data_IF_463575833136
#
_entry.id   IF_463575833136
#
_cell.length_a   1.000
_cell.length_b   1.000
_cell.length_c   1.000
_cell.angle_alpha   90.00
_cell.angle_beta   90.00
_cell.angle_gamma   90.00
#
_symmetry.space_group_name_H-M   'P 1'
#
loop_
_entity.id
_entity.type
_entity.pdbx_description
1 polymer ?
#
# COMPACT_ATOMS: atom_id res chain seq x y z
N UNK A 1 -1.66 -24.68 -8.69
CA UNK A 1 -2.15 -23.30 -8.35
C UNK A 1 -2.11 -23.38 -7.21
N UNK A 2 -2.25 -22.50 -6.05
CA UNK A 2 -2.31 -22.38 -4.79
C UNK A 2 -3.59 -21.48 -4.42
N UNK A 3 -4.07 -22.53 -3.36
CA UNK A 3 -5.45 -21.83 -3.10
C UNK A 3 -5.22 -22.05 -1.55
N UNK A 4 -6.38 -20.59 -0.90
CA UNK A 4 -6.35 -20.10 0.60
C UNK A 4 -7.30 -21.52 1.06
N UNK A 5 -7.37 -22.28 2.14
CA UNK A 5 -8.79 -23.21 2.59
C UNK A 5 -8.62 -22.57 4.03
N UNK A 6 -10.38 -22.21 3.70
CA UNK A 6 -11.01 -21.81 4.94
C UNK A 6 -12.39 -21.98 5.65
N UNK A 7 -12.15 -22.63 7.23
CA UNK A 7 -13.27 -23.13 7.67
C UNK A 7 -13.51 -22.08 8.69
N UNK A 8 -14.45 -20.78 8.19
CA UNK A 8 -15.37 -19.92 9.38
C UNK A 8 -15.92 -20.15 10.62
N UNK A 9 -16.25 -19.31 10.98
CA UNK A 9 -17.20 -19.27 12.81
C UNK A 9 -16.60 -19.34 13.63
N UNK A 10 -15.13 -19.40 13.79
CA UNK A 10 -14.27 -18.94 15.13
C UNK A 10 -13.68 -17.57 15.32
N UNK A 11 -14.04 -16.92 16.27
CA UNK A 11 -13.48 -15.79 16.96
C UNK A 11 -12.04 -15.74 17.27
N UNK A 12 -11.60 -14.83 16.08
CA UNK A 12 -9.74 -14.46 16.41
C UNK A 12 -9.54 -14.10 17.90
N UNK A 13 -8.20 -14.25 18.27
CA UNK A 13 -7.95 -14.00 19.79
C UNK A 13 -6.14 -14.05 19.52
N UNK A 14 -5.41 -12.63 20.54
CA UNK A 14 -4.42 -13.52 20.65
C UNK A 14 -3.57 -12.12 19.97
N UNK A 15 -2.23 -12.25 19.76
CA UNK A 15 -1.50 -11.07 19.44
C UNK A 15 -0.72 -11.26 17.77
N UNK A 16 -0.37 -10.12 17.47
CA UNK A 16 0.57 -9.83 16.34
C UNK A 16 1.45 -9.15 16.09
N UNK A 17 2.40 -9.22 15.28
CA UNK A 17 3.80 -7.96 15.02
C UNK A 17 2.90 -7.27 13.79
N UNK A 18 2.52 -5.90 13.54
CA UNK A 18 2.67 -6.07 12.12
C UNK A 18 3.61 -5.80 11.28
N UNK A 19 4.01 -6.29 10.12
CA UNK A 19 4.76 -6.39 9.09
C UNK A 19 4.88 -4.64 8.55
N UNK A 20 6.26 -4.65 8.08
CA UNK A 20 6.33 -3.25 7.44
C UNK A 20 5.65 -2.98 6.11
N UNK A 21 5.32 -1.43 6.18
CA UNK A 21 4.80 -0.95 4.82
C UNK A 21 5.06 -1.23 3.61
N UNK A 22 3.90 -2.07 2.84
CA UNK A 22 4.68 -2.43 1.64
C UNK A 22 4.64 -0.80 0.49
N UNK A 23 4.00 0.09 1.23
CA UNK A 23 3.74 1.72 0.17
C UNK A 23 5.13 2.63 1.01
N UNK A 24 5.28 2.13 2.24
CA UNK A 24 6.66 2.80 2.41
C UNK A 24 7.96 2.49 1.73
N UNK A 25 7.91 1.04 1.85
CA UNK A 25 9.40 0.41 1.40
C UNK A 25 9.70 0.78 -0.39
N UNK A 26 8.81 0.67 -0.82
CA UNK A 26 9.07 0.95 -2.79
C UNK A 26 9.35 2.13 -2.54
N UNK A 27 8.90 3.06 -2.17
CA UNK A 27 9.75 4.60 -2.64
C UNK A 27 10.86 4.55 -1.82
N UNK A 28 11.09 4.08 -1.16
CA UNK A 28 12.67 3.76 0.28
C UNK A 28 13.63 3.36 -0.98
N UNK A 29 13.20 1.94 -1.33
CA UNK A 29 14.10 1.26 -2.40
C UNK A 29 14.56 2.12 -3.95
N UNK A 30 13.56 2.70 -4.12
CA UNK A 30 13.85 4.07 -5.02
C UNK A 30 14.48 5.29 -4.79
N UNK A 31 14.51 5.71 -3.37
CA UNK A 31 15.36 6.30 -2.65
C UNK A 31 17.24 6.30 -2.76
N UNK A 32 17.15 4.69 -2.52
CA UNK A 32 18.60 4.04 -2.43
C UNK A 32 19.77 4.38 -3.27
N UNK A 33 19.05 4.80 -4.84
CA UNK A 33 19.57 5.04 -6.06
C UNK A 33 20.21 6.21 -5.79
N UNK A 34 19.70 7.17 -4.90
CA UNK A 34 20.61 8.45 -4.44
C UNK A 34 22.41 8.62 -4.22
N UNK A 35 22.03 7.36 -3.70
CA UNK A 35 23.45 7.04 -2.89
C UNK A 35 24.46 6.00 -3.74
N UNK A 36 25.71 6.07 -3.78
CA UNK A 36 26.63 5.44 -4.19
C UNK A 36 26.94 4.22 -2.86
N UNK A 37 26.21 4.58 -1.87
CA UNK A 37 26.75 3.48 -0.32
C UNK A 37 25.66 2.76 0.14
N UNK A 38 26.59 2.38 0.83
CA UNK A 38 24.80 0.96 1.13
C UNK A 38 24.03 1.38 2.54
N UNK A 39 22.72 1.00 1.80
CA UNK A 39 21.48 1.46 2.65
C UNK A 39 21.34 0.55 3.20
N UNK A 40 20.93 0.04 4.25
CA UNK A 40 19.86 -1.23 5.41
C UNK A 40 19.02 -1.35 5.63
N UNK A 41 17.80 -1.70 4.96
CA UNK A 41 16.56 -1.01 5.14
C UNK A 41 15.98 -2.51 6.15
N UNK A 42 15.67 -2.14 7.73
CA UNK A 42 14.70 -3.40 8.39
C UNK A 42 13.74 -2.99 8.51
N UNK A 43 12.86 -4.04 9.19
CA UNK A 43 11.44 -4.31 8.88
C UNK A 43 10.62 -4.02 7.62
N UNK A 44 11.78 -4.65 6.61
CA UNK A 44 11.56 -4.68 4.99
C UNK A 44 10.49 -6.28 4.82
N UNK A 45 9.12 -6.07 4.30
CA UNK A 45 8.10 -7.05 4.06
C UNK A 45 8.80 -7.94 2.95
N UNK A 46 8.46 -9.00 3.18
CA UNK A 46 8.79 -10.35 2.08
C UNK A 46 7.68 -10.24 0.71
N UNK A 47 7.45 -9.14 0.31
CA UNK A 47 6.48 -9.53 -0.99
C UNK A 47 6.70 -9.22 -1.83
N UNK A 48 6.09 -9.59 -3.18
CA UNK A 48 6.27 -9.75 -4.35
C UNK A 48 6.65 -8.55 -5.18
N UNK A 49 5.85 -7.16 -4.67
CA UNK A 49 6.19 -6.34 -5.21
C UNK A 49 7.81 -5.80 -4.47
N UNK A 50 8.32 -6.52 -3.61
CA UNK A 50 9.52 -6.00 -2.71
C UNK A 50 10.28 -6.79 -3.68
N UNK A 51 10.43 -7.49 -3.77
CA UNK A 51 10.89 -8.48 -4.87
C UNK A 51 11.27 -7.75 -6.17
N UNK A 52 10.10 -7.47 -6.69
CA UNK A 52 10.19 -6.84 -8.21
C UNK A 52 11.11 -5.55 -7.96
N UNK A 53 11.22 -4.91 -6.79
CA UNK A 53 11.65 -3.62 -6.87
C UNK A 53 13.33 -4.42 -6.73
N UNK A 54 13.75 -4.94 -6.11
CA UNK A 54 14.83 -5.68 -6.41
C UNK A 54 15.34 -6.11 -7.34
N UNK A 55 14.37 -6.27 -8.25
CA UNK A 55 14.54 -7.29 -9.77
C UNK A 55 15.22 -5.65 -10.59
N UNK A 56 14.32 -4.57 -10.27
CA UNK A 56 14.13 -3.58 -10.99
C UNK A 56 15.86 -2.73 -10.74
N UNK A 57 16.60 -2.76 -8.92
CA UNK A 57 17.67 -2.45 -8.69
C UNK A 57 18.73 -3.04 -8.95
N UNK A 58 18.79 -4.23 -9.20
CA UNK A 58 19.74 -5.55 -9.34
C UNK A 58 20.15 -5.11 -11.51
N UNK A 59 18.95 -5.10 -12.38
CA UNK A 59 18.74 -4.59 -13.81
C UNK A 59 19.69 -2.96 -13.61
N UNK A 60 19.02 -2.15 -12.85
CA UNK A 60 20.07 -0.99 -12.69
C UNK A 60 21.40 -1.12 -12.72
N UNK A 61 21.89 -2.29 -12.03
CA UNK A 61 23.68 -2.70 -11.66
C UNK A 61 23.47 -2.47 -10.19
N UNK A 62 22.52 -2.48 -9.47
CA UNK A 62 22.92 -2.65 -7.36
C UNK A 62 22.62 -4.06 -7.95
N UNK A 63 23.25 -4.06 -6.38
CA UNK A 63 23.30 -5.33 -5.51
C UNK A 63 22.04 -5.14 -4.21
N UNK A 64 21.24 -5.90 -4.39
CA UNK A 64 19.72 -5.62 -3.31
C UNK A 64 19.52 -7.21 -2.87
N UNK A 65 19.56 -7.51 -1.67
CA UNK A 65 20.65 -8.86 -1.16
C UNK A 65 19.53 -8.83 0.19
N UNK A 66 18.91 -9.85 0.56
CA UNK A 66 18.37 -10.20 1.86
C UNK A 66 19.70 -10.85 3.14
N UNK A 67 19.66 -10.12 4.06
CA UNK A 67 20.81 -10.49 5.32
C UNK A 67 20.14 -10.93 6.52
N UNK A 68 19.80 -11.60 6.36
CA UNK A 68 18.50 -11.89 7.41
C UNK A 68 16.92 -11.69 7.14
N UNK A 69 16.69 -10.59 8.40
CA UNK A 69 15.18 -9.96 8.00
C UNK A 69 15.70 -8.56 7.29
N UNK A 70 16.55 -8.55 7.38
CA UNK A 70 17.34 -6.68 6.50
C UNK A 70 17.07 -6.77 5.34
N UNK A 71 17.07 -5.77 4.37
CA UNK A 71 17.45 -5.70 3.17
C UNK A 71 18.81 -4.83 3.13
N UNK A 72 19.70 -5.39 2.11
CA UNK A 72 20.86 -4.36 1.73
C UNK A 72 20.60 -3.80 0.36
N UNK A 73 20.73 -2.31 0.13
CA UNK A 73 20.95 -2.00 -1.17
C UNK A 73 22.34 -1.22 -1.03
N UNK A 74 22.96 -1.61 -2.26
CA UNK A 74 24.22 -1.07 -2.49
C UNK A 74 24.30 -0.74 -4.31
N UNK A 75 24.56 0.82 -4.08
CA UNK A 75 24.15 1.23 -5.58
C UNK A 75 25.09 2.10 -6.14
N UNK A 76 26.75 1.37 -5.69
CA UNK A 76 27.34 1.97 -6.34
C UNK A 76 28.04 2.02 -7.70
N UNK A 77 27.72 0.61 -8.31
CA UNK A 77 27.66 0.45 -9.40
C UNK A 77 26.57 0.60 -10.28
N UNK A 78 26.04 1.48 -9.86
CA UNK A 78 24.66 1.49 -11.04
C UNK A 78 25.50 2.06 -12.56
N UNK A 79 25.10 1.33 -13.80
CA UNK A 79 25.15 1.28 -14.88
C UNK A 79 24.36 1.39 -15.63
N UNK A 80 23.31 1.35 -15.58
CA UNK A 80 21.77 1.50 -16.45
C UNK A 80 20.70 2.55 -16.21
N UNK A 81 19.93 2.96 -16.46
CA UNK A 81 19.09 3.87 -16.46
C UNK A 81 17.52 3.43 -16.78
N UNK A 82 17.25 2.00 -17.91
CA UNK A 82 16.18 1.32 -18.83
C UNK A 82 15.93 0.85 -17.24
N UNK A 83 14.10 0.80 -16.89
CA UNK A 83 13.79 -0.19 -16.44
C UNK A 83 12.63 -1.24 -17.54
N UNK A 84 12.81 -2.84 -17.81
CA UNK A 84 12.54 -3.32 -18.85
C UNK A 84 10.57 -3.26 -18.78
N UNK A 85 10.36 -3.20 -20.00
CA UNK A 85 8.79 -3.47 -19.75
C UNK A 85 8.42 -4.83 -18.93
N UNK A 86 8.69 -6.43 -18.74
CA UNK A 86 8.24 -7.06 -17.75
C UNK A 86 8.47 -6.70 -16.19
N UNK A 87 8.83 -5.47 -16.24
CA UNK A 87 9.44 -5.76 -14.35
C UNK A 87 8.26 -4.30 -14.59
N UNK A 88 7.93 -2.92 -15.54
CA UNK A 88 6.95 -2.12 -15.03
C UNK A 88 5.69 -2.66 -15.15
N UNK A 89 5.46 -3.80 -15.90
CA UNK A 89 4.15 -4.29 -15.69
C UNK A 89 3.83 -5.17 -14.82
N UNK A 90 4.63 -5.90 -14.01
CA UNK A 90 4.24 -6.97 -12.74
C UNK A 90 4.17 -5.75 -11.78
N UNK A 91 4.48 -4.39 -11.52
CA UNK A 91 4.36 -3.65 -10.46
C UNK A 91 3.54 -2.01 -10.45
N UNK A 92 2.51 -2.30 -10.50
CA UNK A 92 1.81 -0.39 -10.85
C UNK A 92 2.74 0.52 -10.49
N UNK A 93 2.83 0.47 -9.12
CA UNK A 93 4.40 1.18 -8.69
C UNK A 93 5.68 1.69 -9.31
N UNK A 94 5.96 0.91 -10.00
CA UNK A 94 7.18 0.91 -10.51
C UNK A 94 7.54 2.33 -11.52
N UNK A 95 6.95 3.39 -11.18
CA UNK A 95 6.90 4.62 -11.87
C UNK A 95 7.64 5.41 -10.72
N UNK A 96 7.16 5.08 -9.34
CA UNK A 96 8.24 5.87 -8.61
C UNK A 96 9.74 5.55 -8.60
N UNK A 97 10.41 4.68 -9.48
CA UNK A 97 11.56 4.41 -9.78
C UNK A 97 11.99 5.75 -10.40
N UNK A 98 11.12 6.25 -11.73
CA UNK A 98 11.90 7.59 -12.29
C UNK A 98 12.05 8.60 -12.10
N UNK A 99 11.49 9.79 -10.58
CA UNK A 99 12.39 10.67 -10.08
C UNK A 99 14.02 10.54 -9.66
N UNK A 100 13.81 9.22 -9.08
CA UNK A 100 15.28 8.36 -8.06
C UNK A 100 16.58 8.59 -9.64
N UNK A 101 16.10 7.88 -10.73
CA UNK A 101 17.12 7.03 -12.03
C UNK A 101 17.10 8.67 -12.37
N UNK A 102 16.25 9.81 -12.88
CA UNK A 102 16.43 11.20 -13.10
C UNK A 102 17.75 11.59 -12.67
N UNK A 103 16.98 11.58 -11.36
CA UNK A 103 17.95 12.57 -10.36
C UNK A 103 19.77 12.25 -10.62
N UNK A 104 19.47 10.96 -10.09
CA UNK A 104 20.89 10.15 -10.17
C UNK A 104 21.71 10.08 -11.74
N UNK A 105 21.28 9.38 -12.40
CA UNK A 105 21.85 9.14 -13.83
C UNK A 105 21.68 10.56 -15.11
N UNK A 106 20.35 11.50 -14.58
CA UNK A 106 20.24 12.20 -15.61
C UNK A 106 19.36 11.71 -16.92
N UNK A 107 19.09 10.43 -16.85
CA UNK A 107 18.45 10.13 -17.80
C UNK A 107 17.65 9.22 -17.32
N UNK A 108 16.31 8.28 -18.23
CA UNK A 108 15.57 7.74 -17.32
C UNK A 108 14.71 7.08 -18.95
N UNK A 109 14.26 5.72 -19.09
CA UNK A 109 13.73 5.32 -19.74
C UNK A 109 12.99 4.34 -19.30
N UNK A 110 11.58 4.35 -19.40
CA UNK A 110 10.74 3.12 -18.99
C UNK A 110 9.47 2.88 -19.87
N UNK A 111 8.67 2.00 -19.72
CA UNK A 111 7.11 1.55 -20.03
C UNK A 111 6.35 2.54 -19.02
N UNK A 112 5.17 2.98 -19.88
CA UNK A 112 3.78 3.15 -18.84
C UNK A 112 3.65 2.24 -18.19
N UNK A 113 3.68 1.83 -16.54
CA UNK A 113 3.42 0.71 -15.58
C UNK A 113 2.24 0.04 -16.11
N UNK A 114 2.33 -1.50 -16.06
CA UNK A 114 1.34 -2.11 -16.24
C UNK A 114 -0.13 -1.99 -15.68
N UNK A 115 -1.02 -2.09 -16.06
CA UNK A 115 -2.50 -2.19 -15.78
C UNK A 115 -2.53 -2.44 -14.65
N UNK A 116 -3.19 -1.44 -13.79
CA UNK A 116 -3.98 -1.57 -12.64
C UNK A 116 -5.34 -2.30 -12.67
N UNK A 117 -5.55 -3.55 -12.27
CA UNK A 117 -6.57 -4.35 -12.37
C UNK A 117 -8.15 -3.15 -12.10
N UNK A 118 -8.04 -1.88 -10.80
CA UNK A 118 -8.55 -1.36 -10.32
C UNK A 118 -9.21 -0.16 -11.45
N UNK A 119 -8.59 -0.11 -12.63
CA UNK A 119 -8.40 1.36 -13.84
C UNK A 119 -7.44 1.94 -13.65
N UNK A 120 -7.70 3.08 -14.70
CA UNK A 120 -6.19 3.68 -15.37
C UNK A 120 -5.37 4.08 -14.21
N UNK A 121 -4.77 4.36 -13.95
CA UNK A 121 -3.50 5.22 -12.99
C UNK A 121 -2.71 5.96 -14.03
N UNK A 122 -3.55 6.87 -14.25
CA UNK A 122 -2.24 8.18 -15.34
C UNK A 122 -1.17 8.54 -13.93
N UNK A 123 -0.20 8.63 -14.96
CA UNK A 123 1.33 9.13 -14.70
C UNK A 123 1.56 10.54 -14.72
N UNK A 124 0.48 11.56 -15.50
CA UNK A 124 0.67 13.20 -15.74
C UNK A 124 1.40 13.73 -14.60
N UNK A 125 0.75 13.66 -13.14
CA UNK A 125 1.45 14.34 -12.59
C UNK A 125 2.40 14.40 -12.09
N UNK A 126 2.92 13.04 -12.19
CA UNK A 126 4.47 12.52 -12.09
C UNK A 126 5.03 13.29 -13.28
N UNK A 127 4.42 12.65 -14.61
CA UNK A 127 5.28 13.62 -15.84
C UNK A 127 5.32 15.47 -15.56
N UNK A 128 3.95 16.31 -15.30
CA UNK A 128 4.23 17.41 -15.03
C UNK A 128 5.37 17.86 -13.61
N UNK A 129 4.92 17.28 -12.65
CA UNK A 129 5.93 17.66 -11.60
C UNK A 129 7.35 17.91 -12.30
N UNK A 130 7.96 16.42 -12.66
CA UNK A 130 9.74 16.53 -13.22
C UNK A 130 9.69 17.39 -14.65
N UNK A 131 8.63 17.75 -15.61
CA UNK A 131 9.08 18.84 -16.71
C UNK A 131 8.71 20.05 -15.84
N UNK A 132 8.11 20.61 -14.81
CA UNK A 132 7.78 22.35 -14.15
C UNK A 132 9.72 22.08 -13.33
N UNK A 133 10.49 20.95 -13.27
CA UNK A 133 11.59 20.78 -12.69
C UNK A 133 13.07 20.55 -13.91
N UNK A 134 12.24 20.78 -15.59
CA UNK A 134 13.60 20.48 -16.25
C UNK A 134 13.62 19.46 -16.79
N UNK A 135 12.87 18.63 -16.73
CA UNK A 135 13.09 17.37 -17.52
C UNK A 135 12.61 17.28 -18.32
N UNK A 136 13.33 17.15 -19.62
CA UNK A 136 12.54 17.04 -20.81
C UNK A 136 11.88 15.77 -20.75
N UNK A 137 10.61 15.44 -21.41
CA UNK A 137 10.09 14.14 -21.31
C UNK A 137 9.55 13.80 -22.71
N UNK A 138 9.99 12.55 -23.43
CA UNK A 138 9.28 12.23 -24.76
C UNK A 138 8.62 11.26 -24.58
N UNK A 139 7.13 10.69 -25.15
CA UNK A 139 5.87 9.81 -24.87
C UNK A 139 6.39 9.27 -26.30
N UNK A 140 6.81 8.12 -26.88
CA UNK A 140 6.82 7.46 -27.89
C UNK A 140 6.37 5.62 -27.77
N UNK A 141 5.37 5.21 -28.38
CA UNK A 141 5.09 4.08 -28.43
C UNK A 141 5.19 3.58 -27.36
N UNK A 142 4.36 3.78 -26.08
CA UNK A 142 4.58 3.59 -24.97
C UNK A 142 5.12 3.84 -24.36
N UNK A 143 7.01 3.84 -24.59
CA UNK A 143 7.79 4.04 -23.75
C UNK A 143 7.56 5.89 -23.33
N UNK A 144 8.54 5.87 -22.13
CA UNK A 144 8.93 7.43 -21.64
C UNK A 144 10.68 7.60 -21.55
N UNK A 145 11.01 8.30 -22.45
CA UNK A 145 12.36 8.81 -22.57
C UNK A 145 12.32 10.02 -21.61
N UNK A 146 13.36 10.34 -20.54
CA UNK A 146 13.53 11.05 -19.55
C UNK A 146 14.69 11.56 -19.68
N UNK A 147 15.48 12.72 -20.07
CA UNK A 147 16.73 13.38 -20.14
C UNK A 147 16.74 14.65 -19.38
N UNK A 148 17.77 14.91 -18.65
CA UNK A 148 18.03 16.23 -18.15
C UNK A 148 19.26 17.01 -18.54
N UNK A 149 19.66 17.93 -18.62
CA UNK A 149 20.42 18.76 -18.65
C UNK A 149 20.91 19.08 -16.98
N UNK A 150 19.97 19.42 -16.60
CA UNK A 150 19.84 20.02 -15.02
C UNK A 150 18.54 20.14 -14.70
N UNK A 151 18.35 19.63 -13.38
CA UNK A 151 16.76 19.79 -12.89
C UNK A 151 17.20 20.85 -11.76
N UNK A 152 16.13 21.81 -11.85
CA UNK A 152 16.10 23.47 -10.80
C UNK A 152 14.70 23.10 -10.08
N UNK A 153 15.51 23.54 -8.81
CA UNK A 153 14.08 23.42 -7.62
C UNK A 153 13.07 24.47 -8.45
N UNK A 154 11.52 23.70 -8.20
CA UNK A 154 10.77 25.41 -8.15
C UNK A 154 9.59 24.95 -7.57
N UNK A 155 8.70 25.37 -7.46
CA UNK A 155 7.52 25.06 -7.07
C UNK A 155 6.52 24.23 -8.06
N UNK A 156 5.96 23.27 -7.23
CA UNK A 156 5.23 21.84 -8.02
C UNK A 156 3.77 22.52 -7.46
N UNK A 157 2.61 22.33 -8.00
CA UNK A 157 1.30 22.62 -7.30
C UNK A 157 0.42 20.80 -8.09
N UNK A 158 0.25 20.18 -7.29
CA UNK A 158 -0.24 18.88 -7.39
C UNK A 158 -1.61 19.40 -7.64
N UNK A 159 -2.46 19.15 -8.93
CA UNK A 159 -4.09 19.01 -8.50
C UNK A 159 -5.15 18.40 -8.06
N UNK A 160 -4.36 16.83 -7.35
CA UNK A 160 -4.80 16.39 -6.62
C UNK A 160 -3.61 16.27 -5.61
N UNK A 161 -3.95 15.45 -4.42
CA UNK A 161 -2.56 15.06 -3.42
C UNK A 161 -2.50 13.32 -3.63
N UNK A 162 -1.59 13.23 -4.88
CA UNK A 162 -1.04 12.31 -5.36
C UNK A 162 -0.11 11.65 -4.66
N UNK A 163 -0.07 10.26 -3.42
CA UNK A 163 1.31 9.75 -2.81
C UNK A 163 2.26 9.53 -4.15
N UNK A 164 2.40 8.76 -5.39
CA UNK A 164 2.94 8.72 -6.09
C UNK A 164 3.87 10.03 -7.15
N UNK A 165 3.10 10.64 -7.00
CA UNK A 165 3.52 12.22 -8.14
C UNK A 165 4.47 13.01 -6.76
N UNK A 166 4.14 12.63 -5.67
CA UNK A 166 4.56 13.36 -4.19
C UNK A 166 5.91 12.75 -3.93
N UNK A 167 6.26 11.00 -3.94
CA UNK A 167 7.11 10.69 -3.97
C UNK A 167 8.35 10.93 -4.74
N UNK A 168 7.93 10.55 -6.18
CA UNK A 168 8.71 11.41 -7.17
C UNK A 168 9.35 12.42 -7.41
N UNK A 169 8.46 13.58 -6.93
CA UNK A 169 8.85 14.77 -7.10
C UNK A 169 9.84 14.95 -5.81
N UNK A 170 9.96 14.31 -4.35
CA UNK A 170 10.44 14.53 -3.53
C UNK A 170 12.14 13.47 -3.88
N UNK A 171 11.83 12.43 -4.22
CA UNK A 171 13.10 11.78 -4.72
C UNK A 171 14.11 12.88 -6.21
N UNK A 172 13.18 13.13 -6.94
CA UNK A 172 13.77 14.27 -8.25
C UNK A 172 15.07 15.38 -7.78
N UNK A 173 13.83 15.62 -6.58
CA UNK A 173 14.17 17.23 -5.79
C UNK A 173 15.75 17.20 -5.38
N UNK A 174 15.56 16.05 -4.20
CA UNK A 174 16.83 15.70 -3.82
C UNK A 174 18.25 15.51 -4.92
N UNK A 175 17.74 15.56 -5.87
CA UNK A 175 19.19 15.55 -7.22
C UNK A 175 19.27 16.81 -7.80
N UNK A 176 18.30 18.29 -7.39
CA UNK A 176 17.60 19.45 -8.18
C UNK A 176 19.02 20.32 -7.26
N UNK A 177 19.33 21.52 -8.07
CA UNK A 177 20.03 22.39 -7.44
C UNK A 177 18.85 23.48 -7.13
N UNK A 178 18.79 23.95 -5.79
CA UNK A 178 18.00 25.13 -5.07
C UNK A 178 16.96 24.08 -4.53
N UNK A 179 15.86 24.87 -4.41
CA UNK A 179 14.53 24.83 -3.39
C UNK A 179 13.78 23.95 -4.10
N UNK A 180 12.36 22.98 -3.74
CA UNK A 180 11.24 22.33 -4.21
C UNK A 180 10.86 22.96 -3.36
N UNK A 181 9.53 23.25 -3.78
CA UNK A 181 7.94 23.21 -3.07
C UNK A 181 7.00 22.44 -3.82
N UNK A 182 6.15 21.26 -2.92
CA UNK A 182 5.62 21.00 -3.44
C UNK A 182 4.67 20.83 -2.45
N UNK A 183 3.27 21.98 -3.15
CA UNK A 183 1.88 22.06 -2.51
C UNK A 183 1.07 21.18 -3.12
N UNK A 184 0.12 20.64 -2.10
CA UNK A 184 -1.30 19.94 -2.40
C UNK A 184 -0.63 18.63 -2.32
N UNK A 185 1.09 18.12 -1.62
CA UNK A 185 1.59 17.16 -1.52
C UNK A 185 0.44 15.75 -0.82
N UNK A 186 0.81 14.80 -0.72
CA UNK A 186 0.27 13.76 -0.01
C UNK A 186 0.82 13.68 1.25
N UNK A 187 -0.37 13.50 2.27
CA UNK A 187 0.23 13.33 4.00
C UNK A 187 0.29 11.90 4.57
N UNK A 188 -0.09 11.10 3.58
CA UNK A 188 0.15 9.28 3.81
C UNK A 188 1.00 9.61 4.84
N UNK A 189 1.06 8.67 6.08
CA UNK A 189 2.15 8.69 6.44
C UNK A 189 3.45 7.64 6.15
N UNK A 190 3.11 7.14 4.94
CA UNK A 190 4.83 6.72 3.88
C UNK A 190 4.98 8.04 3.69
N UNK A 191 4.88 8.86 3.00
CA UNK A 191 5.45 10.14 2.71
C UNK A 191 6.07 10.56 4.00
N UNK A 192 6.01 10.55 5.09
CA UNK A 192 6.62 10.80 6.33
C UNK A 192 7.80 9.94 7.11
N UNK A 193 7.55 8.86 6.68
CA UNK A 193 8.63 7.92 6.31
C UNK A 193 9.64 7.96 5.46
N UNK A 194 9.30 8.11 3.94
CA UNK A 194 10.19 8.58 2.81
C UNK A 194 11.08 9.92 3.58
N UNK A 195 10.21 11.06 4.67
CA UNK A 195 11.57 11.84 4.24
C UNK A 195 12.23 11.41 5.67
N UNK A 196 11.97 10.73 6.32
CA UNK A 196 12.79 10.56 7.34
C UNK A 196 13.92 9.70 6.77
N UNK A 197 13.76 8.64 6.05
CA UNK A 197 14.92 8.16 4.86
C UNK A 197 15.77 8.90 4.52
N UNK A 198 15.06 9.86 3.61
CA UNK A 198 16.32 10.45 3.03
C UNK A 198 16.64 11.52 3.74
N UNK A 199 16.26 12.11 5.10
CA UNK A 199 16.93 12.65 5.96
C UNK A 199 17.91 12.26 6.68
N UNK A 200 17.55 10.88 7.27
CA UNK A 200 19.45 10.13 7.23
C UNK A 200 20.29 9.81 6.04
N UNK A 201 19.41 9.68 5.24
CA UNK A 201 20.60 9.76 4.15
C UNK A 201 21.57 11.44 3.63
N UNK A 202 21.11 12.35 4.45
CA UNK A 202 21.51 13.78 4.84
C UNK A 202 20.80 14.87 3.81
N UNK A 203 19.65 14.56 3.24
CA UNK A 203 18.91 15.23 2.38
C UNK A 203 17.87 16.08 3.52
N UNK A 204 17.99 17.43 2.94
CA UNK A 204 16.89 18.43 3.25
C UNK A 204 16.04 18.62 3.10
N UNK A 205 14.85 17.85 3.98
CA UNK A 205 13.47 17.65 3.56
C UNK A 205 12.46 17.97 4.42
N UNK A 206 11.61 18.46 4.38
CA UNK A 206 10.81 19.08 5.66
C UNK A 206 9.21 19.27 5.24
N UNK A 207 8.20 18.91 6.21
CA UNK A 207 6.58 19.29 6.04
C UNK A 207 5.98 17.80 5.62
N UNK A 208 6.94 16.61 5.31
CA UNK A 208 5.72 15.47 5.00
C UNK A 208 4.65 15.43 6.28
N UNK A 209 3.64 15.12 5.83
CA UNK A 209 2.44 15.08 6.61
C UNK A 209 1.62 15.84 7.02
N UNK A 210 2.07 17.35 5.84
CA UNK A 210 1.45 18.10 5.93
C UNK A 210 1.29 18.41 4.33
N UNK A 211 0.35 20.00 3.74
CA UNK A 211 -0.07 20.08 2.22
C UNK A 211 1.06 20.52 1.70
N UNK A 212 2.15 20.80 2.21
CA UNK A 212 3.60 21.10 1.62
C UNK A 212 4.96 20.57 2.02
N UNK A 213 5.63 20.06 1.28
CA UNK A 213 6.68 19.28 1.63
C UNK A 213 8.00 19.95 0.51
N UNK A 214 9.15 20.69 1.40
CA UNK A 214 10.46 21.33 0.66
C UNK A 214 11.12 20.47 1.15
N UNK A 215 12.12 20.78 -0.50
CA UNK A 215 13.27 19.91 -0.47
C UNK A 215 14.39 21.10 -1.39
N UNK A 216 15.47 21.13 -0.18
CA UNK A 216 16.63 21.72 -0.62
C UNK A 216 17.55 20.51 -1.41
N UNK A 217 17.58 20.38 -2.66
CA UNK A 217 18.48 19.79 -3.14
C UNK A 217 19.86 20.05 -3.35
N UNK A 218 20.59 18.94 -3.75
CA UNK A 218 22.39 19.30 -4.38
C UNK A 218 23.07 18.76 -3.14
N UNK A 219 22.36 18.10 -1.98
CA UNK A 219 23.14 17.68 -0.86
C UNK A 219 23.89 16.18 -1.24
N UNK A 220 24.84 16.31 -0.43
CA UNK A 220 25.46 14.95 -0.67
C UNK A 220 24.86 14.09 0.29
N UNK A 221 24.27 13.18 -0.55
CA UNK A 221 23.72 12.12 -0.14
C UNK A 221 24.34 11.01 0.05
N UNK A 222 24.35 10.30 1.47
CA UNK A 222 25.29 8.49 1.97
C UNK A 222 24.26 7.50 2.05
N UNK A 223 25.23 6.38 2.48
CA UNK A 223 24.21 5.25 3.14
C UNK A 223 23.56 5.19 4.34
N UNK A 224 22.26 4.51 4.64
CA UNK A 224 22.06 4.85 6.03
C UNK A 224 21.10 3.54 6.59
N UNK A 225 20.78 3.31 8.01
CA UNK A 225 20.03 2.26 8.25
C UNK A 225 18.76 2.98 8.69
N UNK A 226 17.81 2.21 8.24
CA UNK A 226 16.27 2.52 8.32
C UNK A 226 15.39 1.54 8.62
N UNK A 227 14.41 2.03 9.40
CA UNK A 227 13.59 0.93 9.94
C UNK A 227 11.91 1.62 9.23
N UNK A 228 11.39 0.63 8.48
CA UNK A 228 10.64 0.99 7.49
C UNK A 228 9.16 0.74 9.25
N UNK A 229 8.00 1.79 8.83
CA UNK A 229 6.74 2.20 9.57
C UNK A 229 6.04 0.61 9.27
N UNK A 230 5.31 0.26 10.59
CA UNK A 230 4.50 -0.91 10.32
C UNK A 230 3.19 -0.64 9.16
N UNK A 231 2.60 -1.58 8.22
CA UNK A 231 1.71 -1.32 7.41
C UNK A 231 0.67 -0.96 7.71
N UNK A 232 -0.18 0.49 7.60
CA UNK A 232 -1.68 0.52 8.84
C UNK A 232 -2.42 -0.09 7.79
N UNK A 233 -2.58 -0.83 6.28
CA UNK A 233 -3.54 -1.34 5.93
C UNK A 233 -3.79 -3.08 6.35
N UNK A 234 -2.36 -3.33 6.41
CA UNK A 234 -2.32 -4.48 6.92
C UNK A 234 -3.06 -4.37 8.44
N UNK A 235 -2.81 -4.00 9.12
CA UNK A 235 -3.49 -3.41 10.66
C UNK A 235 -4.95 -3.48 10.42
N UNK A 236 -5.20 -2.80 9.40
CA UNK A 236 -6.77 -2.37 9.36
C UNK A 236 -7.68 -3.56 9.15
N UNK A 237 -6.67 -4.78 8.30
CA UNK A 237 -6.80 -5.44 7.63
C UNK A 237 -7.55 -6.76 9.00
N UNK A 238 -5.92 -6.90 9.43
CA UNK A 238 -6.47 -8.02 11.35
C UNK A 238 -7.46 -7.58 12.10
N UNK A 239 -7.68 -6.19 12.20
CA UNK A 239 -8.77 -5.57 12.96
C UNK A 239 -10.27 -5.74 12.50
N UNK A 240 -9.66 -5.63 10.91
CA UNK A 240 -11.68 -6.00 10.21
C UNK A 240 -11.57 -7.60 10.67
N UNK A 241 -10.59 -8.48 10.43
CA UNK A 241 -10.97 -9.59 10.49
C UNK A 241 -11.06 -9.99 11.79
N UNK A 242 -10.85 -9.59 12.91
CA UNK A 242 -11.51 -9.80 14.37
C UNK A 242 -12.51 -9.20 14.62
N UNK A 243 -13.16 -7.90 14.13
CA UNK A 243 -14.29 -7.46 14.10
C UNK A 243 -15.56 -8.31 13.14
N UNK A 244 -15.03 -8.59 12.52
CA UNK A 244 -16.07 -9.49 11.68
C UNK A 244 -16.63 -10.83 11.99
N UNK A 245 -15.24 -11.66 12.89
CA UNK A 245 -15.35 -12.67 13.44
C UNK A 245 -16.23 -12.70 15.06
N UNK A 246 -15.96 -11.27 15.82
CA UNK A 246 -16.49 -11.19 16.90
C UNK A 246 -15.19 -11.31 18.19
N UNK A 247 -13.79 -10.96 17.60
CA UNK A 247 -12.63 -11.63 18.09
C UNK A 247 -12.47 -10.59 19.41
N UNK A 248 -11.04 -10.68 19.80
CA UNK A 248 -10.23 -10.05 20.83
C UNK A 248 -8.78 -10.06 20.18
N UNK A 249 -8.64 -9.28 19.31
CA UNK A 249 -6.95 -8.94 19.16
C UNK A 249 -5.90 -8.17 19.69
N UNK A 250 -4.77 -7.97 19.86
CA UNK A 250 -3.95 -6.87 19.70
C UNK A 250 -3.02 -6.76 18.69
N UNK A 251 -2.61 -5.64 18.35
CA UNK A 251 -1.58 -5.62 16.97
C UNK A 251 -0.38 -4.74 17.71
N UNK A 252 0.93 -5.05 17.49
CA UNK A 252 1.66 -4.67 18.06
C UNK A 252 3.03 -4.18 16.74
N UNK A 253 3.55 -2.94 17.48
CA UNK A 253 4.29 -2.17 16.46
C UNK A 253 3.36 -1.28 15.33
N UNK A 254 2.40 -0.93 15.68
CA UNK A 254 1.26 -0.10 15.01
C UNK A 254 1.39 1.37 15.72
N UNK A 255 1.39 2.49 15.03
CA UNK A 255 1.02 3.94 15.59
C UNK A 255 -0.41 4.00 15.08
N UNK A 256 -1.41 3.85 16.25
CA UNK A 256 -2.63 4.19 16.21
C UNK A 256 -3.15 5.25 15.44
N UNK A 257 -2.64 6.07 14.96
CA UNK A 257 -2.69 7.78 14.45
C UNK A 257 -2.63 7.31 12.98
N UNK A 258 -2.02 6.20 12.67
CA UNK A 258 -2.47 6.21 11.14
C UNK A 258 -3.34 5.28 10.65
N UNK A 259 -4.37 4.74 11.48
CA UNK A 259 -5.59 4.05 11.57
C UNK A 259 -6.55 4.66 12.26
N UNK A 260 -6.80 6.13 12.19
CA UNK A 260 -7.92 6.86 12.85
C UNK A 260 -9.04 6.84 12.45
N UNK A 261 -9.05 6.97 11.20
CA UNK A 261 -10.28 7.14 10.44
C UNK A 261 -10.99 5.22 9.78
N UNK A 262 -10.30 4.28 10.30
CA UNK A 262 -10.76 2.87 10.91
C UNK A 262 -11.22 2.69 11.84
N UNK A 263 -10.03 3.15 12.33
CA UNK A 263 -10.72 2.76 14.17
C UNK A 263 -11.86 3.57 14.40
N UNK A 264 -12.33 5.02 13.78
CA UNK A 264 -13.51 5.66 14.03
C UNK A 264 -14.61 4.93 13.36
N UNK A 265 -14.76 3.61 12.60
CA UNK A 265 -15.48 3.64 11.87
C UNK A 265 -15.59 1.82 12.58
N UNK A 266 -14.91 1.54 13.02
CA UNK A 266 -14.66 0.22 14.18
C UNK A 266 -15.74 0.45 15.47
N UNK A 267 -14.96 1.52 15.71
CA UNK A 267 -16.28 1.85 17.10
C UNK A 267 -17.58 2.15 16.99
N UNK A 268 -17.52 3.16 15.85
CA UNK A 268 -19.45 3.11 15.40
C UNK A 268 -20.03 2.01 14.86
N UNK A 269 -18.83 1.12 14.62
CA UNK A 269 -19.94 -0.55 14.47
C UNK A 269 -19.90 -1.48 15.85
N UNK A 270 -19.35 -0.63 16.98
CA UNK A 270 -19.99 -1.10 18.21
C UNK A 270 -18.55 -1.47 18.54
N UNK A 271 -17.06 -1.97 18.31
CA UNK A 271 -15.89 -2.05 18.62
C UNK A 271 -15.58 -1.25 20.00
N UNK A 272 -14.73 -2.14 20.68
CA UNK A 272 -13.78 -0.89 22.15
C UNK A 272 -12.54 -1.45 21.55
N UNK A 273 -11.79 0.00 21.14
CA UNK A 273 -10.19 0.10 21.41
C UNK A 273 -9.83 0.55 22.16
N UNK A 274 -8.61 -0.36 22.25
CA UNK A 274 -7.73 0.55 23.36
C UNK A 274 -6.04 0.78 22.71
N UNK A 275 -6.23 1.77 22.65
CA UNK A 275 -4.58 2.31 21.79
C UNK A 275 -3.48 3.04 22.92
N UNK A 276 -2.33 1.93 23.01
CA UNK A 276 -1.05 2.35 23.54
C UNK A 276 -0.05 3.05 22.70
N UNK A 277 1.05 3.09 22.84
CA UNK A 277 1.93 3.93 22.29
C UNK A 277 2.31 3.54 20.47
N UNK A 278 2.71 1.93 20.67
CA UNK A 278 2.59 1.30 19.27
C UNK A 278 2.27 0.18 19.86
N UNK A 279 1.21 0.05 20.17
CA UNK A 279 -0.18 -0.95 20.10
C UNK A 279 -1.86 -0.69 19.83
N UNK A 280 -2.77 -1.44 19.57
CA UNK A 280 -3.96 -1.08 19.66
C UNK A 280 -4.65 -2.21 19.67
N UNK A 281 -5.24 -2.58 20.78
CA UNK A 281 -6.34 -4.21 21.01
C UNK A 281 -8.00 -3.74 20.42
N UNK A 282 -8.05 -4.56 19.62
CA UNK A 282 -9.60 -4.36 19.27
C UNK A 282 -10.52 -5.69 20.06
N UNK A 283 -11.34 -5.64 20.65
CA UNK A 283 -12.72 -6.00 21.59
C UNK A 283 -13.87 -5.91 20.26
N UNK A 284 -14.38 -6.73 19.70
CA UNK A 284 -15.39 -7.19 19.05
C UNK A 284 -16.62 -7.07 19.73
N UNK A 285 -17.96 -6.70 19.19
CA UNK A 285 -19.00 -7.68 19.96
C UNK A 285 -19.64 -8.63 19.12
N UNK A 286 -20.23 -9.73 19.26
CA UNK A 286 -20.86 -10.43 18.85
C UNK A 286 -21.23 -10.23 17.59
N UNK A 287 -21.92 -9.34 17.40
CA UNK A 287 -22.35 -8.91 15.88
C UNK A 287 -21.92 -7.47 15.65
N UNK A 288 -21.61 -7.30 14.64
CA UNK A 288 -21.30 -6.09 13.99
C UNK A 288 -22.49 -4.72 14.46
N UNK A 289 -22.62 -3.52 14.85
CA UNK A 289 -24.02 -2.56 14.03
C UNK A 289 -23.45 -1.87 12.40
N UNK A 290 -24.20 -1.79 11.33
CA UNK A 290 -24.11 -0.83 10.78
C UNK A 290 -23.62 0.38 11.19
N UNK A 291 -21.91 1.10 10.92
CA UNK A 291 -21.23 2.08 10.53
C UNK A 291 -21.96 3.32 9.64
N UNK A 292 -21.36 4.58 9.93
CA UNK A 292 -21.96 5.95 8.97
C UNK A 292 -21.77 5.54 7.81
N UNK A 293 -21.73 6.40 6.52
CA UNK A 293 -21.20 6.16 5.20
C UNK A 293 -19.77 6.33 5.46
N UNK A 294 -19.22 5.32 4.65
CA UNK A 294 -17.89 5.65 4.48
C UNK A 294 -17.47 5.99 3.28
N UNK A 295 -16.81 7.29 3.26
CA UNK A 295 -16.48 7.42 1.98
C UNK A 295 -15.15 7.56 1.95
N UNK A 296 -14.21 7.07 0.65
CA UNK A 296 -12.69 6.61 0.57
C UNK A 296 -12.26 8.21 0.44
N UNK A 297 -11.21 8.91 0.79
CA UNK A 297 -10.24 10.25 0.54
C UNK A 297 -8.74 10.24 0.99
N UNK A 298 -8.07 11.08 0.56
CA UNK A 298 -6.89 10.98 0.83
C UNK A 298 -6.63 10.81 2.02
N UNK A 299 -5.46 10.73 2.52
CA UNK A 299 -4.95 11.04 3.94
C UNK A 299 -4.78 12.08 4.61
N UNK A 300 -5.67 12.46 6.00
CA UNK A 300 -6.02 11.64 7.14
C UNK A 300 -7.30 11.01 6.76
N UNK A 301 -8.28 11.32 5.07
CA UNK A 301 -9.57 10.27 5.26
C UNK A 301 -9.47 8.42 4.94
N UNK A 302 -10.71 8.31 4.96
CA UNK A 302 -10.63 7.05 4.93
C UNK A 302 -9.93 6.12 3.70
N UNK A 303 -8.98 4.92 4.29
CA UNK A 303 -7.79 4.64 3.16
C UNK A 303 -9.26 4.19 1.91
N UNK A 304 -8.43 3.98 0.65
CA UNK A 304 -9.13 2.88 -0.02
C UNK A 304 -8.90 2.01 0.02
N UNK A 305 -7.36 1.80 0.09
CA UNK A 305 -7.14 0.62 0.73
C UNK A 305 -7.56 -1.01 1.47
N UNK A 306 -8.13 0.34 2.51
CA UNK A 306 -8.83 -0.37 3.74
C UNK A 306 -10.53 -0.62 3.36
N UNK A 307 -10.90 -0.57 2.00
CA UNK A 307 -12.76 -0.10 1.79
C UNK A 307 -12.75 -2.04 1.83
N UNK A 308 -12.38 -2.53 1.09
CA UNK A 308 -12.80 -3.70 0.89
C UNK A 308 -12.65 -4.98 2.04
N UNK A 309 -11.31 -4.65 3.09
CA UNK A 309 -11.58 -5.49 4.05
C UNK A 309 -12.66 -5.13 5.57
N UNK A 310 -12.97 -3.86 5.31
CA UNK A 310 -13.83 -3.16 5.95
C UNK A 310 -15.16 -3.56 5.81
N UNK A 311 -15.60 -3.24 4.57
CA UNK A 311 -16.48 -4.21 3.70
C UNK A 311 -16.89 -5.03 4.26
N UNK A 312 -15.97 -6.61 4.20
CA UNK A 312 -16.08 -7.91 4.34
C UNK A 312 -16.19 -8.12 6.02
N UNK A 313 -15.77 -7.00 6.68
CA UNK A 313 -16.20 -7.32 8.02
C UNK A 313 -17.89 -6.81 8.46
N UNK A 314 -18.23 -5.87 7.67
CA UNK A 314 -19.72 -5.23 7.66
C UNK A 314 -20.57 -6.29 6.90
N UNK A 315 -20.30 -7.47 6.51
CA UNK A 315 -20.93 -8.96 5.44
C UNK A 315 -22.35 -8.85 6.79
N UNK A 316 -22.16 -9.21 7.93
CA UNK A 316 -23.35 -9.75 9.03
C UNK A 316 -23.33 -8.64 9.73
N UNK A 317 -23.17 -7.74 9.73
CA UNK A 317 -23.94 -6.32 10.84
C UNK A 317 -24.94 -6.09 10.79
N UNK A 318 -25.54 -5.41 12.07
CA UNK A 318 -27.50 -5.00 12.07
C UNK A 318 -27.30 -3.75 10.99
N UNK A 319 -28.14 -3.59 10.24
CA UNK A 319 -28.44 -2.64 9.41
C UNK A 319 -27.65 -2.79 8.25
N UNK A 320 -27.95 -1.87 7.83
CA UNK A 320 -26.79 -1.38 6.35
C UNK A 320 -26.23 -0.69 6.41
N UNK A 321 -25.15 -0.41 5.58
CA UNK A 321 -23.74 0.90 5.92
C UNK A 321 -23.72 1.25 3.94
N UNK A 322 -23.43 1.86 3.84
CA UNK A 322 -23.17 2.61 2.53
C UNK A 322 -21.56 2.81 2.70
N UNK A 323 -21.04 2.35 1.36
CA UNK A 323 -19.58 2.67 1.11
C UNK A 323 -19.63 4.00 -0.30
N UNK A 324 -18.98 4.74 -0.17
CA UNK A 324 -18.94 5.82 -1.79
C UNK A 324 -17.00 5.73 -1.86
N UNK A 325 -16.80 4.70 -2.65
CA UNK A 325 -15.29 5.10 -3.41
C UNK A 325 -14.93 6.25 -4.58
N UNK A 326 -14.01 6.91 -3.80
CA UNK A 326 -13.43 8.47 -4.85
C UNK A 326 -12.57 8.46 -5.57
N UNK A 327 -12.12 7.43 -4.94
CA UNK A 327 -10.16 6.91 -5.71
C UNK A 327 -10.38 6.16 -7.09
N UNK A 328 -10.78 5.10 -6.54
CA UNK A 328 -10.70 4.12 -7.69
C UNK A 328 -11.77 3.94 -8.76
N UNK A 329 -12.36 3.64 -10.15
CA UNK A 329 -13.18 3.60 -10.60
C UNK A 329 -13.93 1.83 -10.41
N UNK A 330 -12.67 1.22 -10.29
CA UNK A 330 -12.82 -0.25 -10.32
C UNK A 330 -12.95 -0.98 -9.03
N UNK A 331 -13.10 -0.19 -8.32
CA UNK A 331 -12.55 -0.67 -6.71
C UNK A 331 -13.37 -2.14 -6.47
N UNK A 332 -14.63 -2.22 -6.52
CA UNK A 332 -15.82 -2.95 -6.27
C UNK A 332 -15.57 -4.28 -7.33
N UNK A 333 -14.49 -4.84 -7.53
CA UNK A 333 -14.18 -6.09 -7.81
C UNK A 333 -14.29 -7.43 -7.27
N UNK A 334 -14.35 -7.18 -6.12
CA UNK A 334 -14.58 -8.41 -5.63
C UNK A 334 -15.84 -8.46 -4.82
N UNK A 335 -17.29 -7.71 -5.38
CA UNK A 335 -18.25 -7.74 -4.50
C UNK A 335 -19.34 -8.86 -4.88
N UNK A 336 -19.22 -9.60 -6.75
CA UNK A 336 -19.58 -10.23 -7.47
C UNK A 336 -19.40 -11.66 -6.29
N UNK A 337 -18.10 -12.06 -6.25
CA UNK A 337 -17.35 -13.16 -5.12
C UNK A 337 -18.00 -13.16 -4.12
N UNK A 338 -18.38 -11.92 -2.91
CA UNK A 338 -18.96 -11.88 -2.19
C UNK A 338 -20.75 -12.19 -1.76
N UNK A 339 -21.10 -11.71 -2.95
CA UNK A 339 -22.35 -12.30 -3.39
C UNK A 339 -22.48 -13.88 -3.55
N UNK A 340 -21.70 -14.24 -4.18
CA UNK A 340 -22.09 -15.67 -4.43
C UNK A 340 -21.65 -16.23 -2.75
N UNK A 341 -21.17 -15.75 -1.52
CA UNK A 341 -20.91 -16.18 -0.64
C UNK A 341 -22.68 -16.03 0.21
N UNK A 342 -23.28 -15.37 -0.22
CA UNK A 342 -24.49 -15.37 0.41
C UNK A 342 -24.74 -13.61 0.52
N UNK A 343 -23.77 -12.71 0.98
CA UNK A 343 -23.71 -11.25 0.89
C UNK A 343 -24.81 -10.69 0.04
N UNK A 344 -25.39 -9.64 0.97
CA UNK A 344 -26.30 -8.71 0.54
C UNK A 344 -25.52 -7.08 -0.52
N UNK A 345 -25.41 -6.80 -1.01
CA UNK A 345 -24.71 -5.58 -1.79
C UNK A 345 -25.23 -5.21 -2.92
N UNK A 346 -25.44 -3.87 -3.22
CA UNK A 346 -25.89 -3.26 -3.95
C UNK A 346 -25.03 -1.96 -4.63
N UNK A 347 -25.00 -2.57 -5.99
CA UNK A 347 -23.62 -1.47 -6.58
C UNK A 347 -24.55 -0.70 -7.21
N UNK A 348 -24.47 0.62 -7.21
CA UNK A 348 -24.34 1.37 -8.18
C UNK A 348 -23.45 2.93 -8.74
N UNK A 349 -22.39 2.41 -9.62
CA UNK A 349 -21.42 3.09 -10.15
C UNK A 349 -20.25 3.22 -8.63
N UNK A 350 -19.93 3.82 -8.13
CA UNK A 350 -19.25 4.22 -6.99
C UNK A 350 -20.07 4.61 -5.65
N UNK A 351 -20.74 3.38 -5.35
CA UNK A 351 -21.75 3.36 -4.29
C UNK A 351 -22.26 2.14 -4.23
N UNK A 352 -21.59 1.60 -2.95
CA UNK A 352 -22.67 0.27 -2.19
C UNK A 352 -22.84 0.32 -1.09
N UNK A 353 -24.02 -0.53 -1.44
CA UNK A 353 -24.70 -0.61 -0.18
C UNK A 353 -24.80 -2.09 0.50
N UNK A 354 -24.19 -2.29 1.65
CA UNK A 354 -24.12 -3.60 2.21
C UNK A 354 -25.08 -3.42 3.49
N UNK A 355 -26.10 -4.40 3.12
CA UNK A 355 -27.21 -4.77 3.81
C UNK A 355 -26.59 -5.99 4.95
N UNK A 356 -26.63 -6.19 5.87
CA UNK A 356 -25.86 -7.48 6.84
C UNK A 356 -27.04 -8.44 7.02
N UNK A 357 -26.44 -9.76 6.45
CA UNK A 357 -27.07 -11.08 6.57
C UNK A 357 -26.81 -11.92 7.87
N UNK A 358 -27.60 -12.95 8.33
CA UNK A 358 -27.66 -13.39 9.25
C UNK A 358 -26.17 -14.41 9.12
N UNK A 359 -26.04 -15.08 7.76
CA UNK A 359 -25.54 -16.23 7.45
C UNK A 359 -24.57 -15.97 6.66
N UNK A 360 -23.38 -16.02 6.11
CA UNK A 360 -22.73 -16.12 4.49
C UNK A 360 -22.33 -18.11 4.82
N UNK A 361 -22.29 -17.99 3.71
CA UNK A 361 -21.92 -19.44 3.10
C UNK A 361 -20.78 -20.04 2.22
N UNK A 362 -19.86 -20.46 2.94
CA UNK A 362 -18.41 -21.04 1.84
C UNK A 362 -18.28 -21.03 1.08
N UNK A 363 -17.99 -20.75 -0.14
CA UNK A 363 -17.90 -21.19 -0.98
C UNK A 363 -16.30 -21.08 -2.56
N UNK A 364 -16.45 -21.29 -3.51
CA UNK A 364 -15.26 -21.40 -4.48
C UNK A 364 -15.03 -19.85 -5.21
N UNK A 365 -14.41 -18.91 -4.31
CA UNK A 365 -14.07 -17.55 -5.20
C UNK A 365 -12.87 -17.13 -5.39
N UNK A 366 -12.28 -16.60 -6.13
CA UNK A 366 -11.25 -15.92 -6.94
C UNK A 366 -10.59 -14.66 -6.35
N UNK A 367 -9.62 -14.17 -5.57
CA UNK A 367 -8.88 -13.07 -5.49
C UNK A 367 -8.83 -12.66 -6.89
N UNK A 368 -8.87 -11.12 -7.41
CA UNK A 368 -8.49 -10.89 -9.07
C UNK A 368 -7.39 -9.24 -8.65
N UNK A 369 -7.63 -9.22 -7.22
CA UNK A 369 -6.49 -7.72 -6.50
C UNK A 369 -6.22 -8.32 -5.48
N UNK A 370 -5.19 -6.96 -5.31
CA UNK A 370 -4.81 -7.33 -3.59
C UNK A 370 -5.61 -7.45 -2.68
N UNK A 371 -6.61 -6.40 -2.20
CA UNK A 371 -6.74 -5.73 -0.92
C UNK A 371 -8.71 -6.95 -1.41
N UNK A 372 -9.43 -6.76 -2.28
CA UNK A 372 -10.42 -7.70 -2.69
C UNK A 372 -10.09 -9.20 -2.51
N UNK A 373 -8.46 -9.52 -2.71
CA UNK A 373 -8.22 -10.86 -2.66
C UNK A 373 -8.37 -10.81 -0.73
N UNK A 374 -7.60 -10.04 -0.11
CA UNK A 374 -7.48 -10.14 1.44
C UNK A 374 -9.32 -9.92 1.57
N UNK A 375 -9.84 -8.91 1.63
CA UNK A 375 -11.66 -9.40 2.20
C UNK A 375 -12.53 -10.78 1.53
N UNK A 376 -11.97 -11.45 0.57
CA UNK A 376 -12.73 -12.96 0.27
C UNK A 376 -12.19 -13.56 1.32
N UNK A 377 -11.06 -13.69 1.43
CA UNK A 377 -10.41 -14.30 2.81
C UNK A 377 -10.89 -14.10 4.65
N UNK A 378 -11.52 -12.79 4.97
CA UNK A 378 -12.17 -11.89 5.95
C UNK A 378 -13.42 -12.49 5.68
N UNK A 379 -14.22 -12.90 4.40
CA UNK A 379 -15.61 -13.08 4.24
C UNK A 379 -15.60 -14.65 4.44
N UNK A 380 -14.68 -15.12 4.19
CA UNK A 380 -14.51 -16.98 4.34
C UNK A 380 -14.19 -17.11 6.05
N UNK A 381 -13.78 -16.56 7.02
CA UNK A 381 -13.88 -16.73 8.52
C UNK A 381 -14.69 -16.44 8.94
N UNK A 382 -16.07 -15.48 8.06
CA UNK A 382 -17.61 -15.63 8.89
C UNK A 382 -18.31 -16.22 8.56
N UNK A 383 -17.78 -17.07 6.61
CA UNK A 383 -18.89 -17.84 6.36
C UNK A 383 -18.80 -19.21 7.00
N UNK A 384 -20.13 -20.18 7.36
CA UNK A 384 -20.65 -21.70 7.21
C UNK A 384 -20.60 -22.35 6.44
N UNK A 385 -19.27 -23.45 6.65
CA UNK A 385 -18.69 -24.16 5.53
C UNK A 385 -17.00 -24.14 5.63
N UNK A 386 -17.07 -24.37 4.00
CA UNK A 386 -15.28 -24.16 3.81
C UNK A 386 -15.61 -23.44 2.51
N UNK A 387 -14.31 -22.40 2.54
CA UNK A 387 -14.17 -21.16 1.08
C UNK A 387 -12.92 -21.66 0.98
N UNK A 388 -13.35 -21.53 -0.49
CA UNK A 388 -12.01 -21.77 -1.17
C UNK A 388 -11.09 -20.31 -2.24
N UNK A 389 -9.99 -20.10 -1.94
CA UNK A 389 -9.91 -18.61 -2.30
C UNK A 389 -8.80 -18.97 -3.46
N UNK A 390 -8.82 -18.85 -4.59
CA UNK A 390 -7.90 -19.04 -5.66
C UNK A 390 -7.31 -17.36 -6.02
N UNK A 391 -6.18 -17.14 -6.60
CA UNK A 391 -5.53 -16.32 -6.93
C UNK A 391 -4.82 -15.75 -5.76
N UNK A 392 -4.13 -16.46 -5.24
CA UNK A 392 -3.41 -16.08 -4.16
C UNK A 392 -2.26 -15.03 -4.53
N UNK A 393 -1.53 -15.17 -5.11
CA UNK A 393 -0.65 -14.47 -5.83
C UNK A 393 -0.88 -13.13 -5.97
N UNK A 394 -2.09 -12.42 -5.97
CA UNK A 394 -2.61 -11.11 -5.51
C UNK A 394 -2.66 -10.67 -4.31
N UNK A 395 -2.76 -11.67 -3.57
CA UNK A 395 -2.72 -11.45 -1.92
C UNK A 395 -1.51 -11.66 -1.49
N UNK A 396 -0.70 -12.04 -1.95
CA UNK A 396 1.21 -12.03 -1.91
C UNK A 396 1.64 -10.76 -2.01
N UNK A 397 1.12 -9.76 -2.62
CA UNK A 397 2.14 -8.57 -2.84
C UNK A 397 1.73 -7.65 -2.25
N UNK A 398 0.93 -7.59 -1.01
CA UNK A 398 0.98 -7.20 0.07
C UNK A 398 0.88 -7.54 1.64
N UNK A 399 0.86 -8.87 1.38
CA UNK A 399 0.88 -9.32 2.84
C UNK A 399 1.80 -10.77 2.73
N UNK A 400 2.37 -10.54 3.89
CA UNK A 400 3.51 -11.26 3.85
C UNK A 400 3.71 -13.17 4.14
N UNK A 401 2.45 -13.22 4.88
CA UNK A 401 1.80 -14.52 5.24
C UNK A 401 0.51 -14.17 5.83
N UNK A 402 -0.63 -14.24 5.50
CA UNK A 402 -1.95 -13.46 5.95
C UNK A 402 -2.19 -14.92 6.29
N UNK A 403 -2.22 -16.06 5.48
CA UNK A 403 -2.52 -17.50 6.18
C UNK A 403 -1.79 -18.05 7.47
N UNK A 404 -0.52 -17.36 7.69
CA UNK A 404 -0.14 -17.61 8.91
C UNK A 404 -0.63 -17.17 10.21
N UNK A 405 -0.46 -16.00 9.46
CA UNK A 405 -0.80 -14.67 10.90
C UNK A 405 -2.28 -15.18 11.05
N UNK A 406 -3.02 -15.21 10.33
CA UNK A 406 -4.46 -15.60 10.73
C UNK A 406 -4.65 -17.19 11.53
N UNK A 407 -4.11 -17.90 11.19
CA UNK A 407 -3.67 -19.15 12.01
C UNK A 407 -3.26 -19.11 13.89
N UNK A 408 -2.14 -18.10 13.41
CA UNK A 408 -1.81 -17.80 14.66
C UNK A 408 -3.18 -17.13 15.70
N UNK A 409 -3.89 -16.30 14.96
CA UNK A 409 -4.83 -15.85 15.61
C UNK A 409 -6.23 -16.68 16.10
N UNK A 410 -6.13 -17.81 15.62
CA UNK A 410 -7.01 -19.03 15.99
C UNK A 410 -7.57 -19.31 15.07
N UNK A 411 -7.94 -18.77 13.45
CA UNK A 411 -8.28 -19.05 12.29
C UNK A 411 -8.10 -20.96 11.77
N UNK A 412 -9.20 -21.37 11.68
CA UNK A 412 -9.05 -22.42 10.11
C UNK A 412 -8.69 -22.34 9.38
N UNK A 413 -7.11 -21.83 9.04
CA UNK A 413 -7.42 -21.72 7.44
C UNK A 413 -5.70 -22.40 7.13
N UNK A 414 -5.57 -22.35 5.92
CA UNK A 414 -4.55 -23.19 5.23
C UNK A 414 -4.35 -23.08 4.05
N UNK A 415 -2.79 -22.91 3.54
CA UNK A 415 -3.04 -22.49 1.94
C UNK A 415 -2.29 -24.16 1.28
N UNK A 416 -3.03 -24.11 0.51
CA UNK A 416 -2.79 -25.57 -0.01
C UNK A 416 -2.24 -25.08 -2.39
N UNK A 417 -1.25 -26.10 -2.38
CA UNK A 417 -0.94 -26.26 -3.24
C UNK A 417 -1.58 -27.10 -4.08
N UNK A 418 -2.24 -26.28 -5.28
CA UNK A 418 -3.10 -27.48 -6.07
C UNK A 418 -2.66 -27.61 -7.64
#
# INVERSE_FOLDING_TARGET
MSAIIIRGGRPLSGSLTVQGAKNSVLPILAATLLSGEVCRIRHCPRLRDVETAMEILRHLGCRADWQGRDLLVDAADLTRWDVPDHLMSRMCSSVVFLGAILARCGQAEMTYPGGCELGARPIDLHLAALRSMGAAIQETGGRLVCRRERLTGTEIVLSLPSVGATENAMLAACGAEGTTVIANAAREPEIVDLQTFLQKMGAHVQGAGSSTVVVEGGAPLHGCVHTVVADRIVAATYLAAAAGTGGDIRLEGVDYRHLSAVATMLRQAGCRLTCGETSIRLQAPRRLQSAGPIRTAPYPGFPTDAQAVLMASLLRSEGATVFVENIFDSRYRHVPEMVRMGADIRLEGRVAVVCGVDRLHGAAVRAKELRGGASLVLAGLQAEGETVVTGVEHIQRGYEDLTGELAQLGADIRQEER
#
